data_IF_235394815784
#
_entry.id   IF_235394815784
#
_cell.length_a   1.000
_cell.length_b   1.000
_cell.length_c   1.000
_cell.angle_alpha   90.00
_cell.angle_beta   90.00
_cell.angle_gamma   90.00
#
_symmetry.space_group_name_H-M   'P 1'
#
loop_
_entity.id
_entity.type
_entity.pdbx_description
1 polymer ?
#
# COMPACT_ATOMS: atom_id res chain seq x y z
N UNK A 1 11.39 -3.36 -1.73
CA UNK A 1 9.87 -2.86 -0.04
C UNK A 1 9.30 -2.03 -1.33
N UNK A 2 8.14 -3.47 -1.92
CA UNK A 2 7.41 -2.91 -3.09
C UNK A 2 5.55 -2.54 -2.20
N UNK A 3 5.45 -1.19 -3.24
CA UNK A 3 3.68 -0.18 -3.08
C UNK A 3 3.10 -1.78 -2.94
N UNK A 4 1.72 -0.98 -2.34
CA UNK A 4 0.15 -1.62 -2.45
C UNK A 4 -0.77 -0.65 -3.10
N UNK A 5 -1.77 -1.43 -3.34
CA UNK A 5 -3.07 -1.03 -3.66
C UNK A 5 -3.97 -1.38 -3.33
N UNK A 6 -5.28 -1.44 -2.63
CA UNK A 6 -6.61 -1.82 -2.49
C UNK A 6 -7.20 -2.16 -4.37
N UNK A 7 -7.70 -3.41 -4.35
CA UNK A 7 -8.65 -3.71 -5.65
C UNK A 7 -10.37 -3.61 -4.75
N UNK A 8 -9.90 -3.74 -3.51
CA UNK A 8 -11.84 -2.92 -2.50
C UNK A 8 -11.30 -2.77 -1.62
N UNK A 9 -11.90 -2.04 -1.07
CA UNK A 9 -11.45 -1.83 0.70
C UNK A 9 -13.12 -1.15 1.31
N UNK A 10 -13.48 -2.22 1.96
CA UNK A 10 -15.10 -2.20 2.90
C UNK A 10 -14.69 -1.73 4.19
N UNK A 11 -15.32 -1.34 4.85
CA UNK A 11 -15.27 -1.33 6.36
C UNK A 11 -16.69 -1.77 6.83
N UNK A 12 -16.36 -2.92 7.46
CA UNK A 12 -17.54 -3.71 7.84
C UNK A 12 -18.09 -3.84 9.12
N UNK A 13 -17.07 -2.58 10.18
CA UNK A 13 -17.69 -2.41 11.30
C UNK A 13 -16.16 -1.61 11.90
N UNK A 14 -16.85 -1.97 13.08
CA UNK A 14 -15.89 -0.90 14.61
C UNK A 14 -15.55 -1.64 15.30
N UNK A 15 -14.63 -1.66 15.69
CA UNK A 15 -14.01 -2.68 16.80
C UNK A 15 -14.28 -2.06 18.49
N UNK A 16 -15.34 -2.49 19.51
CA UNK A 16 -15.32 -2.20 20.82
C UNK A 16 -14.16 -1.74 21.13
N UNK A 17 -13.57 -2.47 21.90
CA UNK A 17 -12.31 -1.83 22.12
C UNK A 17 -10.74 -0.85 22.28
N UNK A 18 -10.98 -0.46 21.41
CA UNK A 18 -10.29 0.86 20.52
C UNK A 18 -10.63 1.69 19.89
N UNK A 19 -12.08 1.49 19.05
CA UNK A 19 -12.28 2.15 18.08
C UNK A 19 -12.01 1.76 16.64
N UNK A 20 -10.97 1.08 16.37
CA UNK A 20 -10.59 0.79 15.21
C UNK A 20 -11.55 0.25 13.95
N UNK A 21 -11.69 0.65 13.10
CA UNK A 21 -12.65 0.08 12.12
C UNK A 21 -11.97 -1.34 11.45
N UNK A 22 -12.95 -2.08 11.33
CA UNK A 22 -13.07 -3.48 11.24
C UNK A 22 -13.05 -3.42 9.54
N UNK A 23 -12.47 -4.17 8.90
CA UNK A 23 -11.73 -4.03 7.02
C UNK A 23 -12.05 -5.27 6.74
N UNK A 24 -12.54 -5.27 5.31
CA UNK A 24 -12.29 -6.34 4.32
C UNK A 24 -11.86 -6.01 2.95
N UNK A 25 -10.48 -6.67 2.66
CA UNK A 25 -10.19 -5.52 1.49
C UNK A 25 -9.05 -6.71 0.51
N UNK A 26 -8.93 -6.22 -0.60
CA UNK A 26 -8.03 -6.89 -1.45
C UNK A 26 -7.17 -5.70 -1.51
N UNK A 27 -5.82 -6.41 -1.22
CA UNK A 27 -4.41 -5.63 -1.23
C UNK A 27 -3.79 -6.70 -2.82
N UNK A 28 -3.18 -5.61 -3.04
CA UNK A 28 -1.88 -6.17 -4.15
C UNK A 28 -0.88 -5.26 -4.49
N UNK A 29 0.00 -5.99 -4.06
CA UNK A 29 1.93 -5.43 -4.72
C UNK A 29 1.86 -4.79 -5.92
N UNK A 30 2.58 -3.63 -6.35
CA UNK A 30 2.58 -3.26 -7.97
C UNK A 30 4.26 -3.05 -7.99
N UNK A 31 4.68 -2.97 -8.98
CA UNK A 31 6.12 -2.76 -9.42
C UNK A 31 6.75 -1.71 -9.50
N UNK A 32 6.26 -0.85 -7.92
CA UNK A 32 6.74 0.30 -7.59
C UNK A 32 7.46 0.14 -6.06
N UNK A 33 8.42 0.24 -6.17
CA UNK A 33 9.14 -0.02 -4.57
C UNK A 33 10.40 0.58 -4.19
N UNK A 34 10.99 0.88 -3.37
CA UNK A 34 11.70 1.42 -2.13
C UNK A 34 12.80 0.30 -2.44
N UNK A 35 14.34 0.30 -2.44
CA UNK A 35 15.45 -0.04 -2.50
C UNK A 35 15.70 0.08 -0.79
N UNK A 36 15.90 -0.93 -0.21
CA UNK A 36 16.24 -0.99 1.30
C UNK A 36 17.72 -1.66 1.48
N UNK A 37 18.45 -1.17 1.32
CA UNK A 37 19.92 -1.81 2.35
C UNK A 37 20.18 -1.91 3.98
N UNK A 38 20.57 -2.80 4.41
CA UNK A 38 21.13 -2.97 6.35
C UNK A 38 22.36 -3.39 6.04
N UNK A 39 22.82 -3.21 6.98
CA UNK A 39 24.54 -3.53 7.49
C UNK A 39 24.70 -3.79 8.87
N UNK A 40 25.33 -4.48 9.20
CA UNK A 40 25.42 -4.04 10.98
C UNK A 40 27.01 -3.07 11.12
N UNK A 41 26.70 -2.40 12.27
CA UNK A 41 27.26 -1.52 13.01
C UNK A 41 28.27 -1.93 14.39
N UNK A 42 28.85 -1.08 14.70
CA UNK A 42 29.20 -1.49 16.05
C UNK A 42 28.37 -0.87 17.32
N UNK A 43 27.71 0.17 16.55
CA UNK A 43 26.21 0.87 17.73
C UNK A 43 25.75 1.67 17.51
N UNK A 44 24.08 2.26 17.94
CA UNK A 44 23.06 2.67 17.28
C UNK A 44 22.90 2.47 16.22
N UNK A 45 21.23 2.85 15.79
CA UNK A 45 20.80 2.77 14.25
C UNK A 45 21.13 3.97 13.91
N UNK A 46 21.44 4.00 12.43
CA UNK A 46 21.44 5.20 11.82
C UNK A 46 20.95 5.12 10.53
N UNK A 47 20.23 5.86 9.99
CA UNK A 47 18.97 5.69 8.81
C UNK A 47 19.62 6.99 8.23
N UNK A 48 19.46 6.43 6.25
CA UNK A 48 19.28 7.26 5.40
C UNK A 48 18.54 7.63 4.31
N UNK A 49 18.51 8.51 3.89
CA UNK A 49 17.00 8.16 2.82
C UNK A 49 17.68 9.40 1.56
N UNK A 50 17.68 9.18 0.63
CA UNK A 50 17.45 9.99 -0.68
C UNK A 50 16.57 11.16 -0.65
N UNK A 51 15.48 11.24 0.32
CA UNK A 51 15.06 12.22 0.54
C UNK A 51 14.84 13.41 1.82
N UNK A 52 15.19 14.15 1.83
CA UNK A 52 15.40 15.27 2.60
C UNK A 52 14.03 15.19 3.58
N UNK A 53 12.83 15.08 3.28
CA UNK A 53 11.18 15.67 4.06
C UNK A 53 11.39 13.98 4.76
N UNK A 54 12.07 13.00 4.25
CA UNK A 54 11.58 11.93 5.00
C UNK A 54 12.77 11.46 5.96
N UNK A 55 11.95 11.74 7.16
CA UNK A 55 12.39 11.38 8.64
C UNK A 55 13.79 10.22 8.86
N UNK A 56 14.75 10.54 9.51
CA UNK A 56 16.05 9.75 9.03
C UNK A 56 16.24 9.18 11.53
N UNK A 57 14.64 9.50 11.80
CA UNK A 57 15.08 9.45 13.05
C UNK A 57 13.56 8.12 13.85
N UNK A 58 13.16 8.34 15.01
CA UNK A 58 12.40 7.26 15.70
C UNK A 58 11.12 8.16 15.04
N UNK A 59 10.40 8.72 14.08
CA UNK A 59 9.50 9.03 12.91
C UNK A 59 9.47 8.14 12.14
N UNK A 60 10.20 7.76 11.68
CA UNK A 60 10.30 7.09 10.98
C UNK A 60 10.01 4.96 10.86
N UNK A 61 9.02 4.49 10.05
CA UNK A 61 8.62 3.30 10.71
C UNK A 61 10.03 2.20 10.33
N UNK A 62 10.64 2.53 9.42
CA UNK A 62 11.91 1.36 8.89
C UNK A 62 12.90 1.89 10.32
N UNK A 63 12.94 3.15 11.03
CA UNK A 63 13.83 3.28 12.05
C UNK A 63 13.08 2.02 13.03
N UNK A 64 11.74 2.22 13.45
CA UNK A 64 11.10 1.76 14.56
C UNK A 64 10.99 0.15 14.58
N UNK A 65 11.45 -0.04 13.52
CA UNK A 65 11.19 -1.63 12.73
C UNK A 65 12.48 -2.11 13.45
N UNK A 66 13.34 -1.20 13.18
CA UNK A 66 15.01 -1.63 13.25
C UNK A 66 15.24 -1.26 15.06
N UNK A 67 14.57 -0.94 15.82
CA UNK A 67 14.60 -0.70 16.99
C UNK A 67 13.89 -1.69 18.07
N UNK A 68 12.60 -1.96 17.46
CA UNK A 68 11.37 -3.00 17.40
C UNK A 68 12.30 -4.27 17.25
N UNK A 69 12.51 -4.97 16.40
CA UNK A 69 13.37 -5.73 16.26
C UNK A 69 14.70 -6.54 17.18
N UNK A 70 15.39 -5.62 17.17
CA UNK A 70 16.33 -5.38 18.38
C UNK A 70 16.35 -5.56 19.90
N UNK A 71 14.95 -4.38 20.35
CA UNK A 71 14.79 -4.94 21.64
C UNK A 71 13.77 -6.46 21.62
N UNK A 72 13.71 -7.23 21.10
CA UNK A 72 13.00 -8.63 20.99
C UNK A 72 13.92 -9.19 20.58
N UNK A 73 15.22 -9.15 19.88
CA UNK A 73 15.81 -10.36 19.78
C UNK A 73 17.43 -9.87 20.47
N UNK A 74 17.33 -9.29 21.59
CA UNK A 74 18.08 -9.16 22.19
C UNK A 74 19.80 -8.90 21.57
N UNK A 75 19.49 -7.94 20.15
CA UNK A 75 20.71 -7.65 19.35
C UNK A 75 21.61 -6.15 20.06
N UNK A 76 22.85 -6.52 20.09
CA UNK A 76 23.55 -5.44 20.81
C UNK A 76 23.79 -4.28 19.64
N UNK A 77 24.58 -5.15 18.72
CA UNK A 77 24.98 -4.21 17.76
C UNK A 77 24.32 -3.29 17.04
N UNK A 78 24.59 -2.15 16.30
CA UNK A 78 23.74 -1.20 15.86
C UNK A 78 23.67 -1.98 14.38
N UNK A 79 22.86 -1.03 13.79
CA UNK A 79 23.08 -1.01 12.24
C UNK A 79 22.52 0.49 11.24
N UNK A 80 23.18 0.40 10.02
CA UNK A 80 22.93 1.21 9.23
C UNK A 80 21.69 0.84 8.18
N UNK A 81 20.85 1.54 7.63
CA UNK A 81 19.95 1.65 7.03
C UNK A 81 19.94 2.39 6.20
N UNK A 82 19.72 2.02 4.73
CA UNK A 82 19.89 3.34 3.60
C UNK A 82 18.79 3.06 2.87
N UNK A 83 17.50 3.91 3.01
CA UNK A 83 16.61 4.24 1.83
C UNK A 83 16.44 4.90 0.20
N UNK A 84 16.25 4.09 -0.34
CA UNK A 84 16.48 4.89 -2.02
C UNK A 84 14.62 4.87 -2.12
N UNK A 85 13.96 6.26 -1.46
CA UNK A 85 12.77 5.93 -1.63
C UNK A 85 12.67 6.72 -3.30
N UNK A 86 11.80 6.07 -3.86
CA UNK A 86 10.68 6.05 -4.93
C UNK A 86 9.30 5.85 -5.04
N UNK A 87 8.62 5.07 -3.84
CA UNK A 87 7.13 5.20 -3.89
C UNK A 87 6.95 7.16 -2.78
N UNK A 88 5.63 7.41 -3.48
CA UNK A 88 5.13 8.43 -2.62
C UNK A 88 5.11 8.44 -1.41
N UNK A 89 5.13 9.34 -0.66
CA UNK A 89 4.97 9.26 0.90
C UNK A 89 3.55 10.23 0.97
N UNK A 90 2.63 9.06 1.76
CA UNK A 90 1.15 10.00 2.26
C UNK A 90 0.56 9.97 0.97
N UNK A 91 0.60 8.62 0.53
CA UNK A 91 -0.08 8.04 -0.85
C UNK A 91 -0.97 7.37 -0.76
N UNK A 92 -1.27 6.74 0.47
CA UNK A 92 -2.17 5.64 0.39
C UNK A 92 -1.84 3.92 -0.78
N UNK A 93 -0.48 4.26 -0.66
CA UNK A 93 0.36 2.98 -1.15
C UNK A 93 1.30 1.83 -0.19
N UNK A 94 1.05 2.62 1.50
CA UNK A 94 1.88 1.96 2.65
C UNK A 94 3.07 2.18 2.25
N UNK A 95 3.85 3.16 1.86
CA UNK A 95 5.22 3.21 1.47
C UNK A 95 6.49 2.81 2.84
N UNK A 96 5.85 3.80 3.72
CA UNK A 96 6.58 3.67 5.13
C UNK A 96 6.18 2.10 5.63
N UNK A 97 5.00 1.85 5.93
CA UNK A 97 4.99 0.27 6.51
C UNK A 97 5.73 -0.84 5.31
N UNK A 98 6.05 -0.98 4.09
CA UNK A 98 6.33 -1.46 3.36
C UNK A 98 7.89 -1.42 4.01
N UNK A 99 8.49 -0.21 3.66
CA UNK A 99 10.14 0.22 4.45
C UNK A 99 9.92 -0.60 5.93
N UNK A 100 9.34 -0.91 6.37
CA UNK A 100 9.40 -1.09 7.79
C UNK A 100 9.04 -2.27 8.08
N UNK A 101 8.53 -3.51 6.79
CA UNK A 101 8.56 -4.89 7.03
C UNK A 101 10.07 -5.39 5.82
N UNK A 102 10.72 -4.46 5.44
CA UNK A 102 11.85 -4.94 4.77
C UNK A 102 12.64 -5.04 5.45
N UNK A 103 12.61 -3.97 6.42
CA UNK A 103 13.76 -3.74 7.61
C UNK A 103 13.29 -5.19 8.68
N UNK A 104 12.71 -5.59 8.85
CA UNK A 104 12.59 -6.37 9.73
C UNK A 104 12.61 -8.14 9.51
N UNK A 105 12.28 -7.70 8.03
CA UNK A 105 12.99 -9.44 7.15
C UNK A 105 14.21 -9.45 6.51
N UNK A 106 14.78 -7.91 6.86
CA UNK A 106 16.34 -8.07 6.13
C UNK A 106 17.45 -8.19 7.69
N UNK A 107 16.61 -7.78 8.70
CA UNK A 107 17.53 -7.33 10.44
C UNK A 107 17.25 -9.12 10.38
N UNK A 108 16.25 -9.58 10.35
CA UNK A 108 15.90 -11.63 10.65
C UNK A 108 16.97 -12.27 9.75
N UNK A 109 17.57 -11.70 8.34
CA UNK A 109 18.66 -12.81 7.97
C UNK A 109 19.88 -11.99 8.11
N UNK A 110 20.14 -10.55 8.57
CA UNK A 110 21.43 -10.04 8.79
C UNK A 110 21.56 -10.65 10.30
N UNK A 111 20.99 -11.22 11.19
CA UNK A 111 21.47 -11.61 12.40
C UNK A 111 21.48 -13.04 12.70
N UNK A 112 20.76 -13.87 11.24
CA UNK A 112 20.28 -15.11 11.68
C UNK A 112 19.61 -15.77 12.88
N UNK A 113 18.33 -14.62 13.11
CA UNK A 113 17.58 -15.02 14.41
C UNK A 113 16.40 -16.05 13.69
N UNK A 114 15.95 -16.38 12.58
CA UNK A 114 15.61 -17.43 11.80
C UNK A 114 13.80 -17.20 12.66
N UNK A 115 13.28 -16.00 12.70
CA UNK A 115 11.97 -15.93 12.80
C UNK A 115 11.24 -16.09 11.90
N UNK A 116 9.91 -17.01 11.99
CA UNK A 116 8.87 -16.75 11.17
C UNK A 116 8.29 -15.57 10.59
N UNK A 117 7.81 -15.56 9.63
CA UNK A 117 6.95 -14.66 8.67
C UNK A 117 5.87 -14.43 9.78
N UNK A 118 5.16 -15.35 10.36
CA UNK A 118 4.06 -14.95 11.54
C UNK A 118 4.14 -14.26 12.48
N UNK A 119 6.02 -14.37 13.24
CA UNK A 119 6.56 -13.79 14.15
C UNK A 119 6.94 -12.19 13.75
N UNK A 120 7.35 -12.27 12.61
CA UNK A 120 7.44 -10.61 12.25
C UNK A 120 6.42 -9.85 11.79
N UNK A 121 5.81 -10.25 11.07
CA UNK A 121 3.93 -10.06 11.46
C UNK A 121 3.49 -9.42 12.44
N UNK A 122 3.49 -10.75 13.46
CA UNK A 122 3.29 -9.93 14.83
C UNK A 122 4.08 -9.07 15.35
N UNK A 123 5.55 -8.75 15.35
CA UNK A 123 6.12 -7.49 15.48
C UNK A 123 5.77 -6.59 14.71
N UNK A 124 5.91 -6.59 13.60
CA UNK A 124 5.17 -5.60 12.21
C UNK A 124 3.59 -5.12 12.81
N UNK A 125 3.02 -5.43 13.54
CA UNK A 125 1.39 -4.92 13.71
C UNK A 125 1.64 -4.15 14.67
N UNK A 126 2.78 -4.25 15.72
CA UNK A 126 2.85 -3.40 16.95
C UNK A 126 3.40 -2.07 16.25
N UNK A 127 3.41 -1.50 14.76
CA UNK A 127 4.80 -0.42 14.30
C UNK A 127 2.79 0.05 13.15
N UNK A 128 2.41 -0.90 12.57
CA UNK A 128 1.28 -0.80 11.87
C UNK A 128 0.18 -1.82 10.91
N UNK A 129 -0.71 -1.37 11.37
CA UNK A 129 -1.99 -2.43 10.14
C UNK A 129 -1.56 -3.01 9.37
N UNK A 130 -0.76 -2.37 8.18
CA UNK A 130 -0.08 -2.59 6.69
C UNK A 130 0.85 -3.63 7.29
N UNK A 131 1.92 -3.67 7.84
CA UNK A 131 3.03 -4.11 7.63
C UNK A 131 2.88 -5.47 7.50
N UNK A 132 1.99 -6.51 8.33
CA UNK A 132 1.79 -7.53 8.37
C UNK A 132 1.87 -8.23 6.85
N UNK A 133 0.78 -7.40 5.96
CA UNK A 133 0.85 -7.39 4.55
C UNK A 133 1.73 -7.46 3.80
N UNK A 134 2.42 -6.04 4.48
CA UNK A 134 4.20 -6.14 3.35
C UNK A 134 5.19 -7.22 3.33
N UNK A 135 4.83 -7.56 5.20
CA UNK A 135 5.86 -9.00 5.13
C UNK A 135 5.13 -10.19 3.83
N UNK A 136 3.90 -10.60 4.04
CA UNK A 136 3.66 -11.40 3.37
C UNK A 136 3.45 -11.50 1.94
N UNK A 137 2.97 -9.87 1.34
CA UNK A 137 3.15 -9.25 0.01
C UNK A 137 2.19 -10.21 -0.82
N UNK A 138 2.13 -9.67 -2.11
CA UNK A 138 1.56 -10.69 -3.05
C UNK A 138 -0.04 -10.01 -3.38
N UNK A 139 -0.97 -11.28 -3.68
CA UNK A 139 -2.26 -10.47 -3.56
C UNK A 139 -3.01 -11.72 -2.53
N UNK A 140 -3.77 -10.76 -1.41
CA UNK A 140 -3.98 -11.32 -0.15
C UNK A 140 -5.53 -10.39 -0.05
N UNK A 141 -6.48 -11.32 1.02
CA UNK A 141 -7.46 -11.03 1.52
C UNK A 141 -6.93 -10.45 3.00
N UNK A 142 -7.39 -9.24 3.38
CA UNK A 142 -6.90 -8.67 4.27
C UNK A 142 -8.26 -8.08 5.49
N UNK A 143 -8.15 -8.91 6.88
CA UNK A 143 -9.35 -8.50 7.68
C UNK A 143 -8.94 -8.15 8.61
N UNK A 144 -9.93 -7.48 9.90
CA UNK A 144 -9.90 -7.70 10.92
C UNK A 144 -9.47 -5.66 10.71
N UNK A 145 -8.29 -5.12 11.56
CA UNK A 145 -7.66 -4.03 11.35
C UNK A 145 -6.79 -4.07 10.22
N UNK A 146 -6.52 -5.03 9.29
CA UNK A 146 -6.07 -5.57 8.35
C UNK A 146 -4.64 -6.47 8.43
N UNK A 147 -4.91 -7.22 9.16
CA UNK A 147 -3.89 -8.23 9.53
C UNK A 147 -4.40 -9.42 9.62
N UNK A 148 -5.22 -9.60 9.69
CA UNK A 148 -5.72 -10.92 9.28
C UNK A 148 -5.39 -11.32 7.27
N UNK A 149 -4.56 -11.89 7.36
CA UNK A 149 -4.27 -12.22 5.79
C UNK A 149 -4.17 -13.40 5.36
N UNK A 150 -5.42 -13.73 4.72
CA UNK A 150 -5.55 -14.93 3.18
C UNK A 150 -4.99 -14.38 1.76
N UNK A 151 -3.63 -15.63 1.77
CA UNK A 151 -3.44 -15.43 0.61
C UNK A 151 -3.97 -15.67 -0.81
N UNK A 152 -4.61 -14.90 -2.17
CA UNK A 152 -4.70 -15.25 -3.16
C UNK A 152 -4.21 -15.57 -3.73
N UNK A 153 -5.01 -16.21 -5.39
CA UNK A 153 -4.40 -16.54 -6.65
C UNK A 153 -3.81 -15.31 -7.07
N UNK A 154 -2.53 -15.12 -7.31
CA UNK A 154 -2.07 -13.84 -8.05
C UNK A 154 -2.87 -13.73 -9.20
N UNK A 155 -3.31 -11.94 -9.20
CA UNK A 155 -4.16 -11.74 -10.23
C UNK A 155 -3.02 -10.84 -11.44
N UNK A 156 -2.29 -11.63 -12.11
CA UNK A 156 -0.85 -11.34 -12.71
C UNK A 156 -1.21 -10.34 -14.21
N UNK A 157 -0.57 -9.79 -14.88
CA UNK A 157 0.20 -9.21 -15.64
C UNK A 157 -0.83 -7.99 -16.38
N UNK A 158 -1.19 -7.21 -15.24
CA UNK A 158 -2.57 -5.84 -15.31
C UNK A 158 -0.93 -4.84 -15.15
N UNK A 159 -1.91 -3.78 -16.22
CA UNK A 159 -1.23 -2.80 -16.09
C UNK A 159 -1.90 -1.34 -15.53
N UNK A 160 -0.95 -0.68 -15.00
CA UNK A 160 -1.96 0.63 -13.96
C UNK A 160 -0.99 1.74 -14.11
N UNK A 161 -1.58 2.84 -14.63
CA UNK A 161 -1.31 3.94 -14.07
C UNK A 161 -1.60 4.13 -12.66
N UNK A 162 -0.84 5.07 -12.09
CA UNK A 162 -0.48 5.73 -10.88
C UNK A 162 -0.10 7.17 -10.54
N UNK A 163 -1.32 8.08 -10.07
CA UNK A 163 -1.93 9.29 -10.22
C UNK A 163 -1.38 10.06 -8.77
N UNK A 164 -0.39 10.39 -8.27
CA UNK A 164 -0.23 10.94 -6.76
C UNK A 164 -0.42 12.69 -6.67
N UNK A 165 -1.36 13.63 -6.58
CA UNK A 165 -1.57 14.76 -6.92
C UNK A 165 -0.25 15.56 -5.61
N UNK A 166 -0.33 16.71 -5.78
CA UNK A 166 0.78 17.44 -4.77
C UNK A 166 0.80 17.24 -3.24
N UNK A 167 -0.59 16.85 -2.75
CA UNK A 167 -0.68 16.93 -1.46
C UNK A 167 -0.55 15.49 -0.69
N UNK A 168 -0.89 14.82 0.26
CA UNK A 168 -1.10 14.32 1.17
C UNK A 168 -2.29 13.93 2.03
N UNK A 169 -2.84 12.84 2.68
CA UNK A 169 -4.37 12.17 3.33
C UNK A 169 -3.64 11.78 4.32
N UNK A 170 -3.56 12.32 5.58
CA UNK A 170 -4.08 11.68 6.68
C UNK A 170 -5.01 10.61 6.72
N UNK A 171 -4.63 9.21 6.82
CA UNK A 171 -5.73 8.17 6.66
C UNK A 171 -5.84 7.89 8.12
N UNK A 172 -5.39 8.62 9.58
CA UNK A 172 -6.16 8.83 10.49
C UNK A 172 -7.90 9.82 10.83
N UNK A 173 -7.06 10.93 9.85
CA UNK A 173 -8.92 12.03 9.49
C UNK A 173 -9.67 11.25 8.87
N UNK A 174 -9.18 10.64 7.97
CA UNK A 174 -10.24 9.91 6.99
C UNK A 174 -11.09 9.17 7.38
N UNK A 175 -10.42 8.07 8.57
CA UNK A 175 -11.15 7.16 9.35
C UNK A 175 -12.04 8.02 10.47
N UNK A 176 -11.40 8.60 11.13
CA UNK A 176 -12.21 9.61 11.96
C UNK A 176 -13.53 10.05 11.48
N UNK A 177 -13.26 10.86 9.58
CA UNK A 177 -14.29 11.59 9.59
C UNK A 177 -15.52 10.42 8.49
N UNK A 178 -15.25 8.99 8.81
CA UNK A 178 -16.16 7.89 8.03
C UNK A 178 -17.16 7.56 8.62
N UNK A 179 -18.41 7.31 8.12
CA UNK A 179 -19.42 7.43 8.90
C UNK A 179 -19.92 5.96 8.15
N UNK A 180 -20.24 5.05 8.88
CA UNK A 180 -20.27 3.53 8.48
C UNK A 180 -21.65 2.86 8.28
N UNK A 181 -22.76 4.57 9.00
CA UNK A 181 -24.17 4.38 8.91
C UNK A 181 -24.51 4.44 7.62
N UNK A 182 -23.62 5.74 6.73
CA UNK A 182 -23.61 6.52 5.58
C UNK A 182 -23.47 5.42 4.58
N UNK A 183 -22.58 4.86 4.30
CA UNK A 183 -22.38 3.57 3.64
C UNK A 183 -22.89 2.83 2.88
N UNK A 184 -23.99 2.99 1.86
CA UNK A 184 -25.15 2.18 1.61
C UNK A 184 -24.62 1.05 1.21
N UNK A 185 -23.37 1.26 -0.08
CA UNK A 185 -22.97 0.26 -0.84
C UNK A 185 -21.96 -0.10 -0.90
N UNK A 186 -21.45 -1.67 -0.33
CA UNK A 186 -20.21 -2.69 -0.02
C UNK A 186 -19.90 -2.78 -1.13
N UNK A 187 -18.41 -2.96 -1.27
CA UNK A 187 -17.77 -4.23 -2.86
C UNK A 187 -18.21 -5.59 -2.29
N UNK A 188 -18.15 -6.12 -3.54
CA UNK A 188 -19.08 -7.44 -3.28
C UNK A 188 -17.80 -8.19 -3.27
N UNK A 189 -17.02 -8.19 -2.15
CA UNK A 189 -15.43 -8.57 -2.05
C UNK A 189 -15.76 -10.23 -2.71
N UNK A 190 -16.25 -11.06 -2.38
CA UNK A 190 -16.03 -12.47 -2.69
C UNK A 190 -16.50 -12.66 -4.43
N UNK A 191 -17.30 -11.67 -4.55
CA UNK A 191 -17.59 -12.03 -6.31
C UNK A 191 -16.16 -11.51 -7.17
N UNK A 192 -15.48 -10.28 -6.55
CA UNK A 192 -14.42 -10.12 -6.94
C UNK A 192 -13.38 -10.51 -6.76
N UNK A 193 -12.73 -11.80 -5.77
CA UNK A 193 -12.12 -13.01 -5.99
C UNK A 193 -12.08 -13.60 -6.87
N UNK A 194 -13.76 -14.12 -6.90
CA UNK A 194 -13.41 -14.95 -7.84
C UNK A 194 -13.21 -14.07 -9.23
N UNK A 195 -13.92 -13.18 -9.69
CA UNK A 195 -13.27 -12.92 -11.03
C UNK A 195 -11.82 -12.64 -11.01
N UNK A 196 -11.04 -11.98 -10.06
CA UNK A 196 -9.24 -12.30 -10.07
C UNK A 196 -9.30 -13.83 -10.38
N UNK A 197 -9.38 -14.62 -9.56
CA UNK A 197 -9.20 -16.09 -9.63
C UNK A 197 -9.58 -16.84 -11.60
N UNK A 198 -10.79 -15.89 -11.93
CA UNK A 198 -10.52 -16.49 -13.62
C UNK A 198 -9.97 -15.34 -14.56
N UNK A 199 -8.93 -14.21 -13.84
CA UNK A 199 -8.55 -13.53 -14.82
C UNK A 199 -9.27 -12.71 -15.26
N UNK A 200 -10.64 -12.57 -14.96
CA UNK A 200 -11.56 -11.61 -15.47
C UNK A 200 -10.97 -10.19 -15.21
N UNK A 201 -10.19 -9.30 -15.97
CA UNK A 201 -9.97 -8.37 -16.08
C UNK A 201 -11.11 -6.95 -15.70
N UNK A 202 -12.25 -7.41 -16.81
CA UNK A 202 -13.40 -5.75 -16.82
C UNK A 202 -14.25 -6.23 -15.56
N UNK A 203 -14.56 -7.70 -15.17
CA UNK A 203 -15.47 -7.70 -14.08
C UNK A 203 -14.31 -6.92 -12.55
N UNK A 204 -13.69 -7.40 -12.66
CA UNK A 204 -12.70 -6.38 -11.51
C UNK A 204 -12.41 -4.93 -11.88
N UNK A 205 -12.20 -4.18 -12.84
CA UNK A 205 -11.66 -3.49 -12.92
C UNK A 205 -13.07 -2.21 -12.79
N UNK A 206 -14.29 -3.00 -13.09
CA UNK A 206 -15.44 -2.24 -12.92
C UNK A 206 -16.24 -2.25 -11.69
N UNK A 207 -15.63 -3.31 -11.07
CA UNK A 207 -16.75 -3.52 -9.70
C UNK A 207 -15.71 -2.89 -8.32
N UNK A 208 -14.05 -2.67 -8.58
CA UNK A 208 -13.45 -2.24 -7.87
C UNK A 208 -14.53 -0.88 -6.82
N UNK A 209 -13.87 -1.53 -5.53
CA UNK A 209 -15.19 -0.35 -4.44
C UNK A 209 -14.08 -0.26 -3.29
N UNK A 210 -14.11 1.23 -2.97
CA UNK A 210 -13.02 1.74 -1.57
C UNK A 210 -14.10 2.71 -1.11
N UNK A 211 -14.51 2.39 0.19
CA UNK A 211 -15.27 3.55 0.83
C UNK A 211 -14.73 4.66 1.65
N UNK A 212 -13.30 4.37 1.49
CA UNK A 212 -12.76 5.76 1.77
C UNK A 212 -12.97 6.98 1.02
N UNK A 213 -12.72 6.46 -0.66
CA UNK A 213 -13.63 7.50 -0.93
C UNK A 213 -14.71 8.23 -0.99
N UNK A 214 -15.75 7.73 -0.77
CA UNK A 214 -17.01 8.66 0.02
C UNK A 214 -16.67 9.82 0.98
N UNK A 215 -15.35 9.76 1.75
CA UNK A 215 -14.79 10.78 2.68
C UNK A 215 -13.45 12.08 1.60
N UNK A 216 -12.57 11.33 1.12
CA UNK A 216 -11.71 11.54 -0.07
C UNK A 216 -12.05 12.10 -0.63
N UNK A 217 -12.91 11.74 -1.40
CA UNK A 217 -13.27 12.52 -2.74
C UNK A 217 -14.05 13.37 -2.91
N UNK A 218 -15.30 13.94 -1.99
CA UNK A 218 -15.98 14.98 -1.51
C UNK A 218 -15.12 15.89 -0.87
N UNK A 219 -13.76 15.42 -0.64
CA UNK A 219 -12.86 17.32 -0.01
C UNK A 219 -11.74 17.46 -1.03
N UNK A 220 -11.65 16.56 -1.84
CA UNK A 220 -10.59 16.69 -3.04
C UNK A 220 -11.44 16.59 -4.47
N UNK A 221 -12.10 17.46 -5.01
CA UNK A 221 -12.32 17.17 -6.16
C UNK A 221 -11.32 16.84 -7.61
N UNK A 222 -10.05 17.59 -7.09
CA UNK A 222 -9.06 17.04 -8.00
C UNK A 222 -8.82 15.71 -8.55
N UNK A 223 -9.28 14.79 -6.92
CA UNK A 223 -9.11 12.99 -7.17
C UNK A 223 -9.91 13.06 -8.75
N UNK A 224 -11.62 13.23 -8.53
CA UNK A 224 -13.05 12.78 -9.41
C UNK A 224 -12.28 13.70 -10.99
N UNK A 225 -11.55 14.05 -10.74
CA UNK A 225 -11.12 14.84 -12.08
C UNK A 225 -10.16 13.73 -13.00
N UNK A 226 -9.50 13.15 -11.94
CA UNK A 226 -8.26 12.47 -12.39
C UNK A 226 -8.87 11.11 -12.55
N UNK A 227 -9.61 10.87 -11.66
CA UNK A 227 -10.57 9.06 -12.53
C UNK A 227 -11.23 9.27 -13.67
N UNK A 228 -11.97 10.48 -13.86
CA UNK A 228 -12.32 10.62 -14.89
C UNK A 228 -11.81 10.82 -16.41
N UNK A 229 -10.65 11.46 -16.20
CA UNK A 229 -9.80 11.70 -17.52
C UNK A 229 -9.57 10.49 -17.49
N UNK A 230 -8.69 9.34 -16.27
CA UNK A 230 -8.13 7.68 -16.29
C UNK A 230 -8.97 6.67 -17.53
N UNK A 231 -10.45 7.06 -17.27
CA UNK A 231 -11.36 6.38 -17.88
C UNK A 231 -11.84 7.07 -19.38
N UNK A 232 -11.67 8.31 -19.94
CA UNK A 232 -11.52 9.28 -20.94
C UNK A 232 -10.17 8.33 -21.41
N UNK A 233 -9.30 7.97 -20.89
CA UNK A 233 -8.42 7.45 -21.98
C UNK A 233 -7.91 6.07 -21.95
N UNK A 234 -9.19 5.18 -21.68
CA UNK A 234 -9.16 3.65 -21.49
C UNK A 234 -8.52 3.21 -20.55
N UNK A 235 -8.92 3.31 -19.40
CA UNK A 235 -8.70 3.21 -18.14
C UNK A 235 -10.00 1.98 -18.26
N UNK A 236 -10.13 0.91 -18.01
CA UNK A 236 -11.18 -0.52 -17.48
C UNK A 236 -11.95 0.04 -16.13
N UNK A 237 -10.82 0.64 -15.55
CA UNK A 237 -11.70 0.83 -14.02
C UNK A 237 -10.62 1.93 -13.79
N UNK A 238 -11.12 2.80 -13.07
CA UNK A 238 -10.06 3.60 -11.79
C UNK A 238 -10.78 4.26 -10.23
N UNK A 239 -9.68 3.97 -9.67
CA UNK A 239 -10.30 3.85 -8.01
C UNK A 239 -8.98 4.77 -6.97
N UNK A 240 -9.47 5.22 -5.91
CA UNK A 240 -8.42 5.76 -5.30
C UNK A 240 -7.75 4.36 -4.47
N UNK A 241 -6.80 4.51 -4.02
CA UNK A 241 -6.08 3.55 -3.17
C UNK A 241 -5.94 3.75 -1.83
N UNK A 242 -6.38 2.90 -0.93
CA UNK A 242 -6.76 3.36 0.88
C UNK A 242 -6.67 4.40 0.95
N UNK A 243 -6.83 5.54 1.88
CA UNK A 243 -7.33 6.72 2.44
C UNK A 243 -6.57 8.12 1.36
N UNK A 244 -6.12 7.35 0.30
CA UNK A 244 -5.52 8.24 -0.84
C UNK A 244 -4.45 9.48 -0.49
N UNK A 245 -4.03 10.14 -1.55
CA UNK A 245 -4.75 10.50 -2.43
C UNK A 245 -4.43 9.81 -3.77
N UNK A 246 -3.84 8.79 -3.67
CA UNK A 246 -3.30 8.13 -4.62
C UNK A 246 -4.23 7.37 -5.46
N UNK A 247 -4.94 7.64 -7.32
CA UNK A 247 -5.73 7.36 -7.98
C UNK A 247 -5.00 6.66 -8.53
N UNK A 248 -5.13 5.02 -9.08
CA UNK A 248 -4.92 3.85 -10.00
C UNK A 248 -6.05 3.56 -11.16
N UNK A 249 -5.41 3.47 -12.34
CA UNK A 249 -6.33 3.45 -13.16
C UNK A 249 -5.95 1.51 -13.63
N UNK A 250 -6.90 1.02 -14.15
CA UNK A 250 -6.22 -0.80 -14.54
C UNK A 250 -6.58 -0.31 -16.25
N UNK A 251 -5.47 -0.73 -16.91
CA UNK A 251 -5.48 -0.71 -18.37
C UNK A 251 -5.38 -2.48 -19.12
N UNK A 252 -5.97 -2.39 -20.15
CA UNK A 252 -5.80 -3.72 -21.01
C UNK A 252 -4.14 -3.70 -21.78
N UNK A 253 -4.08 -2.21 -22.00
CA UNK A 253 -2.92 -2.09 -23.10
C UNK A 253 -2.17 -1.31 -22.31
N UNK A 254 -0.71 -1.28 -22.46
CA UNK A 254 0.37 -0.22 -22.10
C UNK A 254 0.35 0.81 -23.46
N UNK A 255 -0.16 0.71 -24.29
CA UNK A 255 -0.39 2.35 -25.38
C UNK A 255 -1.49 3.07 -24.60
N UNK A 256 -2.74 2.43 -24.35
CA UNK A 256 -3.39 3.17 -23.55
C UNK A 256 -3.27 3.77 -22.68
N UNK A 257 -2.42 3.09 -21.34
CA UNK A 257 -1.80 3.48 -19.62
C UNK A 257 -0.63 4.31 -20.48
N UNK A 258 0.29 4.19 -21.39
CA UNK A 258 1.35 5.21 -22.21
C UNK A 258 0.22 6.61 -22.36
N UNK A 259 -0.50 6.67 -22.69
CA UNK A 259 -1.57 7.98 -23.38
C UNK A 259 -2.34 8.50 -22.27
N UNK A 260 -2.77 7.76 -21.64
CA UNK A 260 -3.24 8.42 -20.05
C UNK A 260 -2.59 8.93 -19.42
N UNK A 261 -1.19 8.42 -19.31
CA UNK A 261 0.09 8.86 -18.09
C UNK A 261 -0.04 10.44 -19.05
N UNK A 262 0.47 10.58 -20.51
CA UNK A 262 1.11 11.45 -20.83
C UNK A 262 0.01 12.58 -20.81
N UNK A 263 -1.34 12.25 -20.82
CA UNK A 263 -2.35 13.14 -21.18
C UNK A 263 -2.57 13.52 -19.30
N UNK A 264 -2.49 13.08 -18.69
CA UNK A 264 -2.49 13.65 -17.25
C UNK A 264 -1.31 14.33 -17.26
N UNK A 265 -0.39 14.38 -17.10
CA UNK A 265 0.59 15.29 -17.64
C UNK A 265 1.08 16.69 -17.96
N UNK A 266 0.72 16.78 -19.58
CA UNK A 266 -0.26 17.80 -20.34
C UNK A 266 -1.01 18.67 -19.44
N UNK A 267 -2.43 18.35 -18.93
CA UNK A 267 -3.25 18.61 -17.87
C UNK A 267 -2.92 19.27 -16.82
N UNK A 268 -1.65 18.95 -16.24
CA UNK A 268 -1.24 19.05 -15.06
C UNK A 268 -1.93 19.14 -13.58
N UNK A 269 -2.53 18.03 -13.94
CA UNK A 269 -3.62 17.53 -12.96
C UNK A 269 -2.37 16.51 -11.62
N UNK A 270 -1.44 16.05 -12.40
CA UNK A 270 -0.40 15.60 -10.80
C UNK A 270 1.15 15.85 -11.73
N UNK A 271 2.68 15.74 -10.69
CA UNK A 271 3.57 15.88 -11.31
C UNK A 271 3.96 14.69 -10.97
N UNK A 272 3.88 13.39 -9.95
CA UNK A 272 3.54 11.95 -9.92
C UNK A 272 2.84 11.05 -10.58
N UNK A 273 3.00 10.50 -11.87
CA UNK A 273 2.09 9.92 -12.58
C UNK A 273 3.32 8.90 -13.32
N UNK A 274 3.04 7.42 -13.02
CA UNK A 274 3.88 6.23 -12.99
C UNK A 274 2.94 5.04 -13.79
N UNK A 275 3.56 4.97 -14.72
CA UNK A 275 3.25 3.19 -15.62
C UNK A 275 3.95 2.38 -15.21
N UNK A 276 3.17 1.24 -14.65
CA UNK A 276 3.66 -0.14 -13.63
C UNK A 276 2.65 -0.94 -13.69
N UNK A 277 3.02 -2.32 -13.41
CA UNK A 277 2.39 -3.71 -13.20
C UNK A 277 2.19 -4.01 -11.85
N UNK A 278 1.42 -4.96 -11.78
CA UNK A 278 0.93 -5.70 -11.18
C UNK A 278 2.23 -6.71 -10.30
N UNK A 279 2.59 -6.29 -9.38
CA UNK A 279 3.84 -7.04 -9.03
C UNK A 279 3.66 -8.84 -8.34
N UNK A 280 4.37 -9.62 -8.99
CA UNK A 280 3.57 -10.95 -8.48
C UNK A 280 5.17 -11.33 -7.95
N UNK A 281 4.77 -12.04 -6.42
CA UNK A 281 6.20 -11.90 -5.71
C UNK A 281 6.77 -13.70 -6.38
N UNK A 282 7.35 -13.87 -7.19
CA UNK A 282 7.41 -14.96 -7.45
C UNK A 282 8.85 -16.12 -6.55
N UNK A 283 7.57 -17.29 -6.32
CA UNK A 283 7.66 -18.01 -5.18
C UNK A 283 8.54 -18.40 -5.79
N UNK A 284 9.95 -18.49 -4.76
CA UNK A 284 10.99 -19.39 -4.53
C UNK A 284 10.98 -20.69 -4.11
#
# INVERSE_FOLDING_TARGET
>A
AYAKINISLDVVGKREEDGYHLLKMIMQNIDLYDEIYVEKRKSNIKLECNKSYVPTDPRNLAYKAAMLFKEKYDIKEGVYINIVKNIPVSAGLAGGSTDGAAVLKLMNKLFEVNASDEELMELGLKLGADIPYCIKGGTALCEGIGEKITELKPFKDKILVLVKPGFGVSTKEVYKSFELDKARIHPKTDKLIEAMENNDLYYVANNMKNLLENVTLRKHNILIRIKEEMNRYGAVGSMMSGSGPTVFGIYDSKEKARKAAAKIREKQLAKQVYVTGIHNARRK
#
